data_IF_524486073365
#
_entry.id   IF_524486073365
#
_cell.length_a   1.000
_cell.length_b   1.000
_cell.length_c   1.000
_cell.angle_alpha   90.00
_cell.angle_beta   90.00
_cell.angle_gamma   90.00
#
_symmetry.space_group_name_H-M   'P 1'
#
loop_
_entity.id
_entity.type
_entity.pdbx_description
1 polymer ?
#
# COMPACT_ATOMS: atom_id res chain seq x y z
N UNK A 1 -33.23 15.26 -15.92
CA UNK A 1 -33.18 15.21 -14.78
C UNK A 1 -32.07 14.87 -14.02
N UNK A 2 -32.16 15.83 -12.74
CA UNK A 2 -30.55 16.32 -11.62
C UNK A 2 -31.64 15.36 -10.83
N UNK A 3 -30.94 14.45 -9.71
CA UNK A 3 -31.22 14.14 -8.13
C UNK A 3 -30.24 14.60 -7.63
N UNK A 4 -30.42 16.03 -6.75
CA UNK A 4 -29.59 16.31 -5.80
C UNK A 4 -29.81 15.49 -4.22
N UNK A 5 -28.67 15.61 -3.97
CA UNK A 5 -28.63 14.53 -2.53
C UNK A 5 -28.06 15.68 -1.32
N UNK A 6 -28.28 15.30 -0.28
CA UNK A 6 -28.24 16.79 0.97
C UNK A 6 -26.79 16.30 1.43
N UNK A 7 -26.36 17.40 1.84
CA UNK A 7 -25.16 17.70 3.32
C UNK A 7 -26.12 17.36 4.72
N UNK A 8 -25.56 16.02 5.45
CA UNK A 8 -25.79 16.43 6.96
C UNK A 8 -24.32 15.81 7.57
N UNK A 9 -24.23 17.06 8.19
CA UNK A 9 -23.15 16.93 9.63
C UNK A 9 -23.65 16.52 10.70
N UNK A 10 -23.09 15.49 11.69
CA UNK A 10 -22.89 15.55 13.28
C UNK A 10 -22.05 14.61 13.28
N UNK A 11 -20.53 14.54 14.06
CA UNK A 11 -20.34 14.41 15.43
C UNK A 11 -20.02 12.89 16.07
N UNK A 12 -19.25 12.16 16.05
CA UNK A 12 -18.46 11.90 17.06
C UNK A 12 -19.40 10.73 17.84
N UNK A 13 -18.49 9.18 17.71
CA UNK A 13 -18.44 8.98 19.26
C UNK A 13 -17.66 7.13 18.67
N UNK A 14 -16.17 7.56 18.89
CA UNK A 14 -15.03 6.48 19.07
C UNK A 14 -15.01 5.53 20.05
N UNK A 15 -15.52 4.48 19.86
CA UNK A 15 -15.29 3.72 20.93
C UNK A 15 -13.53 2.55 20.74
N UNK A 16 -13.19 2.49 22.06
CA UNK A 16 -11.76 1.86 22.14
C UNK A 16 -12.12 0.11 22.63
N UNK A 17 -11.83 -0.49 21.53
CA UNK A 17 -12.33 -1.92 21.36
C UNK A 17 -11.40 -3.06 20.63
N UNK A 18 -10.41 -3.38 21.31
CA UNK A 18 -10.09 -4.85 20.75
C UNK A 18 -8.76 -5.64 19.55
N UNK A 19 -7.95 -5.82 20.08
CA UNK A 19 -6.63 -6.15 19.56
C UNK A 19 -6.91 -7.69 19.08
N UNK A 20 -6.03 -7.60 17.60
CA UNK A 20 -5.67 -8.87 16.42
C UNK A 20 -5.73 -8.38 15.02
N UNK A 21 -4.80 -8.90 14.68
CA UNK A 21 -3.19 -9.40 15.23
C UNK A 21 -2.46 -9.23 13.79
N UNK A 22 -1.21 -9.85 14.37
CA UNK A 22 0.02 -10.06 13.45
C UNK A 22 0.30 -10.28 12.10
N UNK A 23 0.91 -10.15 11.51
CA UNK A 23 2.69 -10.32 10.98
C UNK A 23 3.27 -9.18 10.16
N UNK A 24 4.56 -8.95 10.55
CA UNK A 24 5.02 -8.24 9.39
C UNK A 24 5.72 -7.00 9.32
N UNK A 25 7.23 -6.79 10.47
CA UNK A 25 8.27 -5.88 10.01
C UNK A 25 8.01 -4.71 9.38
N UNK A 26 7.91 -3.62 9.96
CA UNK A 26 9.02 -2.52 9.70
C UNK A 26 9.16 -1.44 11.06
N UNK A 27 10.15 -1.78 11.58
CA UNK A 27 10.11 -1.12 13.11
C UNK A 27 10.26 0.31 13.34
N UNK A 28 8.76 0.91 13.58
CA UNK A 28 9.26 2.23 13.89
C UNK A 28 8.45 2.61 15.33
N UNK A 29 8.79 2.32 16.18
CA UNK A 29 8.38 2.34 17.22
C UNK A 29 6.74 3.30 17.47
N UNK A 30 5.88 2.85 17.64
CA UNK A 30 4.76 3.90 18.19
C UNK A 30 4.58 3.45 19.35
N UNK A 31 3.91 4.35 20.26
CA UNK A 31 3.82 4.42 21.51
C UNK A 31 4.78 4.45 22.56
N UNK A 32 5.76 6.06 22.34
CA UNK A 32 6.01 6.60 23.75
C UNK A 32 6.10 8.02 23.78
N UNK A 33 4.63 8.51 23.93
CA UNK A 33 4.17 9.66 25.10
C UNK A 33 4.63 9.82 26.08
N UNK A 34 5.91 9.85 25.76
CA UNK A 34 6.76 10.33 27.69
C UNK A 34 6.63 11.95 27.04
N UNK A 35 5.84 12.40 27.88
CA UNK A 35 5.71 13.56 28.65
C UNK A 35 6.63 13.49 30.20
N UNK A 36 7.66 13.63 29.48
CA UNK A 36 8.90 13.35 30.80
C UNK A 36 9.51 15.12 30.12
N UNK A 37 8.83 15.81 31.11
CA UNK A 37 9.52 17.32 31.55
C UNK A 37 10.78 17.06 31.98
N UNK A 38 11.89 16.70 31.37
CA UNK A 38 13.26 17.67 31.90
C UNK A 38 13.01 18.39 32.67
N UNK A 39 13.62 18.37 34.27
CA UNK A 39 13.68 19.43 35.18
C UNK A 39 14.57 20.50 34.70
N UNK A 40 13.83 21.36 34.59
CA UNK A 40 14.75 22.89 34.23
C UNK A 40 15.25 23.42 34.73
N UNK A 41 16.23 22.11 35.65
CA UNK A 41 17.64 23.13 36.74
C UNK A 41 18.61 24.31 36.36
N UNK A 42 18.49 24.13 35.11
CA UNK A 42 19.29 25.49 34.23
C UNK A 42 18.59 26.91 34.41
N UNK A 43 17.24 26.44 34.32
CA UNK A 43 16.44 27.74 34.36
C UNK A 43 16.17 28.47 35.87
N UNK A 44 16.01 27.53 36.92
CA UNK A 44 15.72 27.69 38.47
C UNK A 44 16.67 28.60 39.04
N UNK A 45 17.89 28.19 39.03
CA UNK A 45 19.07 29.35 39.71
C UNK A 45 18.20 30.91 39.22
N UNK A 46 18.84 31.50 38.42
CA UNK A 46 18.46 32.79 38.38
C UNK A 46 17.28 33.38 39.13
N UNK A 47 16.26 32.18 38.54
CA UNK A 47 14.92 32.80 39.19
C UNK A 47 14.55 32.17 40.97
N UNK A 48 15.52 31.41 41.07
CA UNK A 48 15.29 31.21 42.84
C UNK A 48 16.56 32.46 43.79
N UNK A 49 17.61 33.07 42.93
CA UNK A 49 18.32 33.94 43.45
C UNK A 49 17.76 35.62 43.40
N UNK A 50 17.00 35.49 42.42
CA UNK A 50 16.10 36.93 41.80
C UNK A 50 14.84 37.03 43.34
N UNK A 51 13.79 36.13 43.37
CA UNK A 51 13.49 35.81 44.64
C UNK A 51 13.96 36.01 45.91
N UNK A 52 15.50 35.48 46.31
CA UNK A 52 16.18 35.58 47.31
C UNK A 52 16.62 37.06 47.44
N UNK A 53 16.87 37.88 46.36
CA UNK A 53 17.04 39.58 46.82
C UNK A 53 16.00 40.27 47.11
N UNK A 54 14.83 39.46 45.99
CA UNK A 54 12.95 40.45 47.02
C UNK A 54 13.05 40.15 48.13
N UNK A 55 13.43 38.97 48.49
CA UNK A 55 13.35 38.71 49.98
C UNK A 55 14.30 39.78 51.05
N UNK A 56 15.21 39.82 50.80
CA UNK A 56 15.65 40.94 51.38
C UNK A 56 15.41 42.26 51.67
N UNK A 57 14.81 42.81 49.93
CA UNK A 57 14.01 44.14 50.03
C UNK A 57 13.13 44.21 50.64
N UNK A 58 12.05 43.03 50.80
CA UNK A 58 10.94 43.40 51.62
C UNK A 58 10.89 43.49 52.91
N UNK A 59 12.44 42.47 53.30
CA UNK A 59 12.45 42.64 55.14
C UNK A 59 12.89 43.92 55.51
N UNK A 60 13.84 44.60 54.70
CA UNK A 60 14.57 46.08 54.72
C UNK A 60 12.73 47.30 54.74
N UNK A 61 12.19 47.21 54.04
CA UNK A 61 11.00 47.87 54.00
C UNK A 61 9.68 47.29 55.54
N UNK A 62 10.06 46.27 55.98
CA UNK A 62 9.37 46.13 57.44
C UNK A 62 9.94 46.48 58.48
N UNK A 63 11.15 46.32 58.86
CA UNK A 63 12.24 47.32 59.53
C UNK A 63 11.63 48.83 59.59
N UNK A 64 11.36 49.63 58.05
CA UNK A 64 11.12 51.04 58.65
C UNK A 64 9.84 51.22 59.00
N UNK A 65 9.21 50.65 58.99
CA UNK A 65 7.44 50.63 58.98
C UNK A 65 7.56 50.77 61.03
N UNK A 66 8.23 49.92 61.51
CA UNK A 66 8.60 49.24 62.99
C UNK A 66 9.26 50.59 63.76
N UNK A 67 9.85 51.69 62.73
CA UNK A 67 10.75 52.90 63.20
C UNK A 67 9.95 54.01 63.61
N UNK A 68 9.13 54.08 62.84
CA UNK A 68 7.57 55.12 62.79
C UNK A 68 6.76 55.08 63.77
N UNK A 69 6.42 53.89 64.17
CA UNK A 69 5.61 53.65 65.31
C UNK A 69 5.97 54.71 67.11
N UNK A 70 7.43 54.70 67.14
CA UNK A 70 7.91 55.10 68.13
C UNK A 70 8.43 57.09 68.55
N UNK A 71 7.62 57.26 67.71
CA UNK A 71 7.50 58.81 67.74
C UNK A 71 6.07 59.67 67.80
N UNK A 72 5.43 58.83 68.80
CA UNK A 72 4.23 59.78 68.73
C UNK A 72 4.17 61.00 69.89
N UNK A 73 4.18 62.38 69.54
CA UNK A 73 3.91 63.74 70.28
C UNK A 73 3.67 64.34 69.02
N UNK A 74 2.45 64.44 68.24
CA UNK A 74 1.96 65.95 67.97
C UNK A 74 0.63 66.07 66.87
N UNK A 75 -0.53 66.79 67.68
CA UNK A 75 -1.72 66.26 67.08
C UNK A 75 -1.81 67.63 65.88
N UNK A 76 -1.60 66.83 64.28
CA UNK A 76 -1.90 67.08 63.60
C UNK A 76 -1.76 66.52 62.02
N UNK A 77 -2.80 65.81 61.65
CA UNK A 77 -2.70 65.50 60.30
C UNK A 77 -3.32 63.94 59.95
N UNK A 78 -4.70 63.74 60.11
CA UNK A 78 -4.93 62.68 59.38
C UNK A 78 -4.71 62.51 58.19
N UNK A 79 -4.44 63.60 56.75
CA UNK A 79 -4.34 63.78 56.07
C UNK A 79 -2.90 62.98 55.68
N UNK A 80 -1.93 63.19 56.57
CA UNK A 80 -0.70 62.67 56.24
C UNK A 80 -0.27 60.94 56.20
N UNK A 81 -1.37 60.52 57.41
CA UNK A 81 -0.93 58.98 57.24
C UNK A 81 -2.25 58.60 56.10
N UNK A 82 -3.20 59.41 55.69
CA UNK A 82 -3.72 59.00 54.22
C UNK A 82 -2.96 59.06 52.96
N UNK A 83 -1.83 59.68 52.79
CA UNK A 83 -1.10 59.75 52.02
C UNK A 83 -0.10 59.24 51.92
N UNK A 84 0.59 58.70 52.73
CA UNK A 84 1.17 56.90 53.12
C UNK A 84 0.50 56.11 52.81
N UNK A 85 -0.40 56.21 52.76
CA UNK A 85 -1.48 54.68 52.80
C UNK A 85 -1.83 54.38 51.05
N UNK A 86 -1.98 55.39 50.47
CA UNK A 86 -2.12 56.12 49.40
C UNK A 86 -0.66 55.71 48.81
N UNK A 87 0.15 55.90 49.17
CA UNK A 87 1.59 56.00 48.55
C UNK A 87 1.63 54.02 48.54
N UNK A 88 1.75 53.22 49.62
CA UNK A 88 1.80 52.27 49.42
C UNK A 88 1.28 51.39 49.06
N UNK A 89 -0.78 51.47 49.05
CA UNK A 89 -1.34 50.86 47.84
C UNK A 89 -0.80 51.36 47.06
N UNK A 90 -0.63 51.97 46.02
CA UNK A 90 0.12 52.84 44.84
C UNK A 90 1.19 51.73 44.51
N UNK A 91 2.54 51.44 45.46
CA UNK A 91 3.36 50.71 44.96
C UNK A 91 3.14 49.13 45.22
N UNK A 92 2.67 48.68 45.69
CA UNK A 92 2.17 47.55 45.74
C UNK A 92 1.16 47.34 44.54
N UNK A 93 0.54 48.20 43.76
CA UNK A 93 -0.20 48.00 42.87
C UNK A 93 0.58 47.95 41.38
N UNK A 94 1.52 48.62 41.70
CA UNK A 94 3.06 48.60 41.08
C UNK A 94 3.86 47.27 41.03
N UNK A 95 4.05 46.67 42.41
CA UNK A 95 4.43 45.55 42.05
C UNK A 95 4.05 44.55 41.66
N UNK A 96 2.77 44.75 42.10
CA UNK A 96 1.73 43.35 41.69
C UNK A 96 1.61 43.17 39.87
N UNK A 97 1.67 44.58 39.20
CA UNK A 97 1.50 44.56 38.04
C UNK A 97 2.54 44.04 37.16
N UNK A 98 4.26 44.28 37.53
CA UNK A 98 5.29 44.34 37.24
C UNK A 98 5.52 42.34 37.56
N UNK A 99 5.55 41.84 39.13
CA UNK A 99 4.67 40.23 38.66
C UNK A 99 4.26 39.42 37.54
N UNK A 100 2.79 40.20 37.71
CA UNK A 100 1.82 39.80 36.77
C UNK A 100 2.45 39.76 34.96
N UNK A 101 2.80 41.29 34.24
CA UNK A 101 3.59 40.94 33.11
C UNK A 101 5.10 40.15 33.56
N UNK A 102 6.17 39.90 34.09
CA UNK A 102 6.81 38.89 34.33
C UNK A 102 6.57 37.72 34.10
N UNK A 103 5.54 37.54 34.90
CA UNK A 103 4.58 35.80 34.84
C UNK A 103 4.25 35.46 33.11
N UNK A 104 3.95 36.73 32.58
CA UNK A 104 3.01 36.94 31.33
C UNK A 104 3.83 36.43 30.16
N UNK A 105 5.50 36.92 30.28
CA UNK A 105 6.23 36.94 29.24
C UNK A 105 7.18 35.85 29.52
N UNK A 106 7.17 35.21 30.87
CA UNK A 106 7.71 33.89 31.08
C UNK A 106 6.70 32.67 30.30
N UNK A 107 5.69 33.06 30.53
CA UNK A 107 4.51 31.83 30.15
C UNK A 107 4.69 31.71 28.55
N UNK A 108 4.38 33.30 27.91
CA UNK A 108 4.16 33.21 26.46
C UNK A 108 5.81 32.79 25.63
N UNK A 109 6.78 32.99 26.37
CA UNK A 109 8.38 32.06 25.75
C UNK A 109 8.22 30.49 25.99
N UNK A 110 7.55 30.46 27.08
CA UNK A 110 7.63 29.14 27.57
C UNK A 110 6.75 28.02 26.63
N UNK A 111 5.61 28.74 25.97
CA UNK A 111 4.63 28.34 25.32
C UNK A 111 5.16 27.99 23.86
N UNK A 112 5.79 29.61 23.27
CA UNK A 112 6.36 29.34 21.97
C UNK A 112 7.51 28.40 21.86
N UNK A 113 8.40 28.32 23.01
CA UNK A 113 9.41 27.19 22.78
C UNK A 113 8.74 25.51 22.59
N UNK A 114 8.00 25.18 23.64
CA UNK A 114 6.96 24.12 23.90
C UNK A 114 6.53 23.83 22.43
N UNK A 115 5.65 25.10 21.73
CA UNK A 115 5.18 24.77 20.04
C UNK A 115 6.02 24.47 19.47
N UNK A 116 7.74 25.07 19.19
CA UNK A 116 8.26 24.99 18.39
C UNK A 116 9.17 23.54 18.16
N UNK A 117 9.41 22.93 19.98
CA UNK A 117 9.70 21.75 19.76
C UNK A 117 8.37 20.57 19.21
N UNK A 118 7.20 20.71 19.67
CA UNK A 118 6.72 19.82 18.75
C UNK A 118 6.27 20.03 17.66
N UNK A 119 6.27 21.27 16.93
CA UNK A 119 6.65 21.41 15.58
C UNK A 119 7.94 20.39 14.62
N UNK A 120 8.66 20.81 15.42
CA UNK A 120 10.13 20.38 15.06
C UNK A 120 9.90 18.96 15.24
N UNK A 121 9.54 17.73 15.78
CA UNK A 121 9.02 16.70 15.91
C UNK A 121 8.37 16.04 15.29
N UNK A 122 6.90 16.85 14.70
CA UNK A 122 6.29 16.81 13.63
C UNK A 122 6.61 16.54 12.21
N UNK A 123 7.15 17.78 12.23
CA UNK A 123 7.89 18.35 10.80
C UNK A 123 9.08 16.82 10.32
N UNK A 124 9.76 16.58 11.06
CA UNK A 124 10.89 15.86 11.03
C UNK A 124 10.12 14.43 10.58
N UNK A 125 9.06 13.44 11.66
CA UNK A 125 8.45 12.57 11.42
C UNK A 125 7.98 12.41 10.03
N UNK A 126 7.11 13.63 9.76
CA UNK A 126 6.14 13.71 8.34
C UNK A 126 7.40 13.64 7.08
N UNK A 127 8.40 14.78 7.03
CA UNK A 127 9.22 14.84 6.08
C UNK A 127 9.99 13.32 5.97
N UNK A 128 10.25 12.29 7.06
CA UNK A 128 10.94 11.56 6.69
C UNK A 128 10.04 10.24 6.03
N UNK A 129 8.73 10.04 6.76
CA UNK A 129 7.19 9.23 5.86
C UNK A 129 7.36 9.90 4.40
N UNK A 130 7.16 11.12 4.12
CA UNK A 130 7.00 11.64 3.28
C UNK A 130 8.06 11.35 1.74
N UNK A 131 9.38 11.16 2.67
CA UNK A 131 10.40 10.49 1.45
C UNK A 131 10.34 9.23 1.49
N UNK A 132 9.96 8.09 2.20
CA UNK A 132 9.85 6.77 2.29
C UNK A 132 8.64 6.49 1.76
N UNK A 133 7.60 6.98 1.08
CA UNK A 133 6.48 7.26 0.03
C UNK A 133 6.84 7.21 -0.98
N UNK A 134 7.68 8.75 -1.23
CA UNK A 134 8.11 8.90 -2.52
C UNK A 134 9.41 7.97 -3.39
N UNK A 135 9.88 7.36 -2.12
CA UNK A 135 10.89 5.66 -2.84
C UNK A 135 10.10 4.76 -2.82
N UNK A 136 9.07 4.66 -2.57
CA UNK A 136 8.20 3.42 -2.88
C UNK A 136 7.39 3.82 -3.96
N UNK A 137 6.54 5.35 -4.07
CA UNK A 137 6.16 5.67 -5.90
C UNK A 137 7.38 5.12 -6.89
N UNK A 138 8.07 5.64 -6.30
CA UNK A 138 9.88 5.64 -7.61
C UNK A 138 10.13 4.33 -7.87
N UNK A 139 9.88 3.46 -6.97
CA UNK A 139 9.77 1.82 -7.19
C UNK A 139 9.20 1.07 -7.73
N UNK A 140 7.91 1.43 -7.60
CA UNK A 140 6.71 1.00 -8.22
C UNK A 140 5.82 1.89 -9.76
N UNK A 141 6.57 3.16 -10.12
CA UNK A 141 7.20 3.44 -10.94
C UNK A 141 8.09 2.91 -12.08
N UNK A 142 9.43 2.84 -12.03
CA UNK A 142 10.20 2.41 -12.39
C UNK A 142 9.72 0.71 -13.03
N UNK A 143 9.05 -0.10 -12.13
CA UNK A 143 8.72 -1.26 -12.09
C UNK A 143 7.57 -1.67 -13.30
N UNK A 144 6.75 -0.68 -13.24
CA UNK A 144 5.77 0.05 -14.34
C UNK A 144 6.33 -0.04 -15.54
N UNK A 145 7.79 1.06 -15.95
CA UNK A 145 8.11 0.95 -16.63
C UNK A 145 8.64 0.12 -17.37
N UNK A 146 9.17 -1.09 -16.79
CA UNK A 146 10.32 -1.86 -16.85
C UNK A 146 9.14 -3.22 -17.78
N UNK A 147 8.54 -3.22 -16.95
CA UNK A 147 6.92 -4.16 -17.79
C UNK A 147 6.48 -3.58 -18.49
N UNK A 148 5.78 -2.24 -19.14
CA UNK A 148 5.24 -1.30 -20.27
C UNK A 148 6.31 -1.72 -21.16
N UNK A 149 7.82 -1.57 -21.20
CA UNK A 149 9.20 -2.26 -22.30
C UNK A 149 9.13 -3.12 -22.82
N UNK A 150 8.83 -4.29 -21.79
CA UNK A 150 8.54 -5.87 -21.94
C UNK A 150 7.55 -6.07 -22.56
N UNK A 151 6.24 -5.87 -22.54
CA UNK A 151 5.22 -5.62 -23.48
C UNK A 151 5.24 -5.31 -24.51
N UNK A 152 5.54 -3.87 -24.78
CA UNK A 152 5.87 -3.38 -26.44
C UNK A 152 7.37 -3.87 -26.98
N UNK A 153 8.00 -4.72 -26.23
CA UNK A 153 9.31 -5.84 -27.02
C UNK A 153 8.10 -7.06 -27.49
N UNK A 154 7.60 -7.63 -26.78
CA UNK A 154 6.50 -8.90 -27.25
C UNK A 154 5.70 -8.45 -28.12
N UNK A 155 5.37 -7.48 -28.04
CA UNK A 155 4.10 -6.74 -29.00
C UNK A 155 5.05 -6.48 -30.69
N UNK A 156 5.78 -6.27 -30.99
CA UNK A 156 6.77 -6.07 -31.87
C UNK A 156 7.06 -7.16 -32.32
N UNK A 157 7.23 -8.09 -31.28
CA UNK A 157 8.41 -9.67 -31.93
C UNK A 157 6.93 -10.25 -32.58
N UNK A 158 5.50 -10.07 -31.57
CA UNK A 158 4.21 -10.67 -31.99
C UNK A 158 4.11 -10.38 -33.20
N UNK A 159 3.96 -9.15 -33.53
CA UNK A 159 3.67 -8.14 -34.96
C UNK A 159 4.54 -8.76 -36.28
N UNK A 160 5.85 -8.76 -36.10
CA UNK A 160 6.71 -9.23 -36.62
C UNK A 160 6.49 -10.69 -37.33
N UNK A 161 6.49 -12.17 -36.32
CA UNK A 161 6.09 -13.06 -36.38
C UNK A 161 4.70 -13.53 -37.34
N UNK A 162 3.57 -12.63 -36.73
CA UNK A 162 2.37 -12.65 -37.67
C UNK A 162 2.60 -12.48 -38.87
N UNK A 163 3.54 -11.03 -39.67
CA UNK A 163 4.16 -10.59 -41.05
C UNK A 163 4.32 -11.46 -41.50
N UNK A 164 5.25 -12.13 -41.19
CA UNK A 164 6.31 -13.67 -41.93
C UNK A 164 4.89 -14.31 -42.05
N UNK A 165 3.93 -14.93 -40.73
CA UNK A 165 2.92 -16.11 -41.13
C UNK A 165 2.13 -15.68 -42.33
N UNK A 166 1.68 -15.01 -42.54
CA UNK A 166 0.47 -13.81 -43.49
C UNK A 166 1.61 -13.96 -45.13
N UNK A 167 2.35 -13.31 -44.98
CA UNK A 167 3.61 -13.53 -46.00
C UNK A 167 3.77 -14.88 -46.53
N UNK A 168 4.07 -16.14 -45.71
CA UNK A 168 3.99 -17.65 -45.96
C UNK A 168 2.88 -17.79 -46.50
N UNK A 169 1.86 -18.05 -45.61
CA UNK A 169 0.42 -18.08 -45.98
C UNK A 169 -0.10 -17.29 -47.46
N UNK A 170 0.26 -16.62 -48.19
CA UNK A 170 -0.11 -15.64 -49.24
C UNK A 170 0.63 -16.63 -50.34
N UNK A 171 1.97 -16.78 -49.66
CA UNK A 171 2.63 -17.74 -51.12
C UNK A 171 2.67 -19.31 -51.01
N UNK A 172 1.70 -19.90 -49.82
CA UNK A 172 1.12 -21.15 -49.93
C UNK A 172 0.16 -20.88 -50.77
N UNK A 173 -0.70 -19.48 -50.75
CA UNK A 173 -2.10 -19.91 -51.47
C UNK A 173 -2.08 -19.27 -53.22
N UNK A 174 -0.56 -19.23 -52.99
CA UNK A 174 -0.33 -18.55 -54.64
C UNK A 174 0.56 -19.93 -55.46
N UNK A 175 0.96 -20.59 -54.49
CA UNK A 175 1.61 -21.83 -55.26
C UNK A 175 0.03 -22.80 -55.43
N UNK A 176 -0.40 -22.88 -54.76
CA UNK A 176 -1.90 -24.05 -54.31
C UNK A 176 -2.70 -23.52 -55.69
N UNK A 177 -3.23 -22.21 -55.93
CA UNK A 177 -3.82 -21.61 -56.86
C UNK A 177 -2.61 -21.78 -58.37
N UNK A 178 -2.09 -22.24 -58.50
CA UNK A 178 -0.80 -22.57 -59.90
C UNK A 178 -0.22 -23.80 -59.79
N UNK A 179 -0.76 -24.75 -59.28
CA UNK A 179 -0.78 -26.12 -58.83
C UNK A 179 -2.34 -26.80 -59.40
N UNK A 180 -3.41 -25.96 -58.99
CA UNK A 180 -4.81 -26.75 -59.59
C UNK A 180 -5.04 -25.66 -60.73
N UNK A 181 -4.51 -24.51 -61.19
CA UNK A 181 -4.38 -24.49 -62.56
C UNK A 181 -3.62 -25.43 -63.67
N UNK A 182 -2.44 -25.92 -62.92
CA UNK A 182 -1.94 -27.07 -63.64
C UNK A 182 -2.81 -28.73 -63.62
N UNK A 183 -3.69 -28.75 -62.93
CA UNK A 183 -4.59 -30.04 -62.60
C UNK A 183 -5.41 -29.68 -63.92
N UNK A 184 -6.07 -28.40 -63.71
CA UNK A 184 -6.78 -27.98 -65.09
C UNK A 184 -6.79 -27.85 -66.00
N UNK A 185 -5.21 -27.26 -66.38
CA UNK A 185 -5.04 -27.80 -67.55
C UNK A 185 -4.56 -29.48 -68.07
N UNK A 186 -4.03 -29.78 -67.68
CA UNK A 186 -3.66 -31.49 -67.64
C UNK A 186 -5.15 -31.86 -68.01
N UNK A 187 -5.86 -31.82 -67.26
CA UNK A 187 -7.39 -32.19 -67.61
C UNK A 187 -7.98 -32.11 -68.75
N UNK A 188 -8.02 -30.75 -69.04
CA UNK A 188 -8.58 -30.34 -70.56
C UNK A 188 -7.31 -30.86 -71.96
N UNK A 189 -5.89 -31.41 -71.39
CA UNK A 189 -5.44 -31.72 -72.44
C UNK A 189 -5.49 -33.29 -72.84
N UNK A 190 -6.06 -34.05 -71.91
CA UNK A 190 -6.25 -35.81 -72.15
C UNK A 190 -7.76 -36.08 -72.58
N UNK A 191 -8.21 -34.78 -73.37
CA UNK A 191 -10.01 -35.25 -73.86
C UNK A 191 -10.08 -35.37 -74.87
N UNK A 192 -8.82 -35.12 -76.08
CA UNK A 192 -8.30 -35.39 -76.99
C UNK A 192 -7.53 -36.46 -78.24
N UNK A 193 -7.52 -37.62 -77.44
CA UNK A 193 -6.60 -38.50 -78.13
C UNK A 193 -7.56 -40.07 -77.49
N UNK A 194 -7.85 -40.74 -77.95
CA UNK A 194 -7.77 -42.16 -77.87
C UNK A 194 -8.33 -42.88 -76.70
N UNK A 195 -9.37 -43.39 -76.83
CA UNK A 195 -10.10 -44.83 -76.11
C UNK A 195 -9.21 -45.93 -75.57
N UNK A 196 -8.73 -45.96 -74.34
CA UNK A 196 -8.71 -46.79 -73.07
C UNK A 196 -9.62 -47.03 -72.12
N UNK A 197 -10.08 -47.82 -71.71
CA UNK A 197 -10.50 -47.88 -70.64
C UNK A 197 -9.54 -48.99 -69.90
N UNK A 198 -9.22 -48.22 -69.10
CA UNK A 198 -8.41 -48.73 -67.68
C UNK A 198 -8.83 -48.35 -66.23
N UNK A 199 -9.81 -49.53 -65.95
CA UNK A 199 -10.84 -49.70 -64.80
C UNK A 199 -9.93 -49.45 -63.51
N UNK A 200 -8.89 -48.63 -63.22
CA UNK A 200 -7.99 -48.89 -61.75
C UNK A 200 -9.58 -48.59 -60.50
N UNK A 201 -9.64 -49.99 -60.45
CA UNK A 201 -10.54 -49.91 -59.06
C UNK A 201 -9.80 -49.51 -57.72
N UNK A 202 -9.95 -48.07 -57.83
CA UNK A 202 -10.32 -47.38 -56.59
C UNK A 202 -11.64 -47.45 -56.11
N UNK A 203 -11.61 -48.77 -54.93
CA UNK A 203 -12.37 -49.12 -53.97
C UNK A 203 -12.65 -47.52 -53.48
N UNK A 204 -14.21 -46.96 -53.50
CA UNK A 204 -14.49 -46.39 -52.40
C UNK A 204 -14.16 -46.96 -50.83
N UNK A 205 -13.24 -46.79 -50.49
CA UNK A 205 -13.02 -46.93 -49.01
C UNK A 205 -13.33 -45.51 -48.57
N UNK A 206 -14.94 -45.71 -48.14
CA UNK A 206 -15.92 -45.42 -47.41
C UNK A 206 -15.14 -45.51 -45.84
N UNK A 207 -14.15 -45.11 -45.73
CA UNK A 207 -13.49 -45.05 -44.36
C UNK A 207 -13.87 -43.71 -43.71
N UNK A 208 -15.44 -44.16 -43.23
CA UNK A 208 -16.48 -43.18 -42.83
C UNK A 208 -15.55 -41.79 -41.84
N UNK A 209 -15.92 -40.79 -42.53
CA UNK A 209 -15.74 -39.53 -41.81
C UNK A 209 -16.42 -39.88 -40.35
N UNK A 210 -16.01 -40.77 -39.64
CA UNK A 210 -16.68 -40.51 -37.89
C UNK A 210 -15.60 -41.14 -36.96
N UNK A 211 -14.53 -40.54 -37.18
CA UNK A 211 -13.14 -40.27 -36.06
C UNK A 211 -13.15 -39.47 -35.14
N UNK A 212 -14.02 -38.32 -35.08
CA UNK A 212 -13.86 -37.22 -34.65
C UNK A 212 -14.49 -37.58 -32.85
N UNK A 213 -15.38 -38.79 -32.54
CA UNK A 213 -15.92 -39.51 -31.74
C UNK A 213 -14.44 -40.06 -31.14
N UNK A 214 -14.30 -41.06 -32.20
CA UNK A 214 -13.13 -41.88 -31.43
C UNK A 214 -11.78 -41.58 -31.15
N UNK A 215 -11.48 -40.33 -31.53
CA UNK A 215 -10.10 -39.44 -30.62
C UNK A 215 -10.42 -39.08 -29.51
N UNK A 216 -10.84 -38.47 -29.37
CA UNK A 216 -12.08 -38.20 -28.20
C UNK A 216 -11.83 -39.26 -27.04
N UNK A 217 -12.78 -40.27 -27.36
CA UNK A 217 -13.04 -41.86 -26.59
C UNK A 217 -11.13 -42.03 -26.25
N UNK A 218 -10.32 -42.21 -26.96
CA UNK A 218 -8.49 -42.56 -26.97
C UNK A 218 -8.39 -41.56 -25.71
N UNK A 219 -8.34 -40.41 -26.08
CA UNK A 219 -7.70 -39.20 -25.13
C UNK A 219 -8.14 -39.67 -23.84
N UNK A 220 -9.36 -40.05 -23.60
CA UNK A 220 -10.05 -39.74 -21.81
C UNK A 220 -9.76 -41.28 -21.54
N UNK A 221 -8.77 -42.09 -22.17
CA UNK A 221 -8.67 -43.81 -21.20
C UNK A 221 -7.56 -43.35 -20.19
N UNK A 222 -7.35 -44.21 -18.98
CA UNK A 222 -6.50 -44.21 -18.40
C UNK A 222 -5.29 -44.36 -18.65
N UNK A 223 -3.87 -44.10 -18.37
CA UNK A 223 -2.78 -44.28 -19.08
C UNK A 223 -1.99 -44.90 -18.21
N UNK A 224 -2.60 -45.43 -16.87
CA UNK A 224 -2.32 -46.57 -15.83
C UNK A 224 -2.45 -48.00 -16.44
N UNK A 225 -3.77 -47.93 -16.42
CA UNK A 225 -4.36 -49.47 -16.98
C UNK A 225 -4.70 -49.53 -18.45
N UNK A 226 -5.48 -48.44 -18.83
CA UNK A 226 -5.76 -48.49 -20.68
C UNK A 226 -7.47 -48.93 -20.34
N UNK A 227 -8.12 -49.86 -19.68
CA UNK A 227 -9.08 -50.40 -18.96
C UNK A 227 -10.36 -49.32 -19.08
N UNK A 228 -10.69 -48.30 -18.34
CA UNK A 228 -11.32 -47.06 -17.69
C UNK A 228 -11.25 -45.86 -18.44
N UNK A 229 -12.01 -44.89 -17.93
CA UNK A 229 -11.84 -43.59 -18.18
C UNK A 229 -11.38 -42.76 -17.22
N UNK A 230 -9.90 -42.21 -17.75
CA UNK A 230 -9.51 -41.56 -16.71
C UNK A 230 -10.51 -40.22 -16.11
N UNK A 231 -10.70 -40.48 -14.64
CA UNK A 231 -11.57 -39.88 -14.29
C UNK A 231 -11.08 -38.34 -13.12
N UNK A 232 -9.56 -38.89 -13.09
CA UNK A 232 -8.69 -38.21 -11.87
C UNK A 232 -7.52 -37.10 -12.44
N UNK A 233 -7.85 -35.66 -11.61
CA UNK A 233 -7.02 -34.84 -11.76
C UNK A 233 -5.75 -35.04 -10.99
N UNK A 234 -4.28 -34.88 -11.46
CA UNK A 234 -3.32 -34.53 -10.65
C UNK A 234 -2.84 -33.10 -10.11
N UNK A 235 -2.49 -33.00 -8.87
CA UNK A 235 -2.24 -31.39 -8.65
C UNK A 235 -0.55 -31.46 -8.08
N UNK A 236 0.12 -30.29 -8.62
CA UNK A 236 -0.10 -29.31 -8.89
C UNK A 236 -0.68 -29.33 -10.72
N UNK A 237 0.42 -30.55 -11.32
CA UNK A 237 -0.10 -30.39 -12.64
C UNK A 237 -1.27 -30.10 -13.65
N UNK A 238 -2.24 -30.60 -12.82
CA UNK A 238 -3.70 -30.36 -13.52
C UNK A 238 -4.22 -31.46 -14.63
N UNK A 239 -2.85 -32.69 -14.52
CA UNK A 239 -3.68 -33.28 -15.90
C UNK A 239 -4.37 -34.51 -15.39
N UNK A 240 -5.44 -34.66 -16.03
CA UNK A 240 -6.27 -35.64 -15.99
C UNK A 240 -5.97 -37.00 -17.02
N UNK A 241 -5.64 -38.06 -16.21
CA UNK A 241 -4.28 -38.79 -16.26
C UNK A 241 -5.13 -40.56 -16.23
N UNK A 242 -5.51 -40.52 -14.58
CA UNK A 242 -5.69 -41.71 -14.20
C UNK A 242 -7.35 -42.06 -13.92
N UNK A 243 -8.13 -43.64 -14.22
CA UNK A 243 -9.07 -43.69 -13.03
C UNK A 243 -8.86 -43.75 -11.99
N UNK A 244 -10.12 -43.70 -11.29
CA UNK A 244 -10.14 -43.97 -9.73
C UNK A 244 -9.15 -45.39 -8.87
N UNK A 245 -9.09 -46.38 -9.43
CA UNK A 245 -8.33 -47.44 -9.21
C UNK A 245 -7.26 -47.11 -9.18
N UNK A 246 -6.43 -46.70 -10.39
CA UNK A 246 -4.93 -46.46 -10.30
C UNK A 246 -4.85 -45.56 -9.78
N UNK A 247 -5.42 -44.46 -9.08
CA UNK A 247 -5.46 -43.42 -8.63
C UNK A 247 -4.49 -43.54 -7.19
N UNK A 248 -4.75 -44.35 -6.48
CA UNK A 248 -3.89 -44.97 -5.54
C UNK A 248 -2.69 -45.42 -5.24
N UNK A 249 -2.68 -46.37 -6.71
CA UNK A 249 -1.19 -46.63 -6.58
C UNK A 249 0.13 -46.04 -7.81
N UNK A 250 -0.71 -44.78 -7.85
CA UNK A 250 0.25 -43.23 -8.44
C UNK A 250 0.75 -42.52 -7.30
N UNK A 251 1.82 -42.36 -7.25
CA UNK A 251 2.88 -41.14 -6.27
C UNK A 251 3.34 -40.03 -7.28
N UNK A 252 2.78 -40.02 -8.32
CA UNK A 252 3.37 -39.00 -10.09
C UNK A 252 2.11 -38.98 -10.92
N UNK A 253 1.94 -38.17 -11.30
CA UNK A 253 1.23 -37.90 -12.88
C UNK A 253 1.79 -38.69 -13.93
N UNK A 254 1.15 -40.16 -14.58
CA UNK A 254 2.03 -40.66 -15.88
C UNK A 254 2.34 -39.67 -16.97
N UNK A 255 1.84 -38.16 -17.27
CA UNK A 255 1.73 -37.07 -18.42
C UNK A 255 3.46 -36.50 -18.18
N UNK A 256 3.07 -36.56 -17.32
CA UNK A 256 4.37 -34.94 -16.57
C UNK A 256 5.84 -35.41 -15.76
N UNK A 257 5.25 -36.61 -14.64
CA UNK A 257 5.97 -37.28 -13.95
C UNK A 257 6.15 -36.26 -12.57
N UNK A 258 5.13 -35.50 -12.76
CA UNK A 258 5.21 -34.71 -11.30
C UNK A 258 4.41 -35.12 -10.19
N UNK A 259 5.25 -35.31 -8.94
CA UNK A 259 4.87 -35.54 -7.42
C UNK A 259 3.32 -35.14 -7.06
N UNK A 260 2.78 -36.10 -6.89
CA UNK A 260 1.42 -35.87 -6.62
C UNK A 260 1.14 -35.34 -5.16
N UNK A 261 0.70 -34.24 -5.17
CA UNK A 261 0.08 -33.62 -4.07
C UNK A 261 -1.05 -34.31 -3.52
N UNK A 262 -2.11 -34.01 -4.45
CA UNK A 262 -3.46 -34.31 -4.16
C UNK A 262 -4.19 -34.63 -5.63
N UNK A 263 -5.68 -35.40 -5.31
CA UNK A 263 -6.05 -35.75 -6.90
C UNK A 263 -7.59 -35.43 -6.66
N UNK A 264 -8.25 -34.66 -7.88
CA UNK A 264 -9.42 -34.52 -7.72
C UNK A 264 -10.57 -35.24 -8.72
N UNK A 265 -11.31 -36.22 -8.25
CA UNK A 265 -12.50 -36.58 -9.30
C UNK A 265 -12.70 -35.57 -10.17
N UNK A 266 -12.93 -35.67 -11.50
CA UNK A 266 -13.44 -34.33 -12.60
C UNK A 266 -14.70 -35.43 -12.75
N UNK A 267 -15.88 -34.45 -12.67
CA UNK A 267 -17.32 -34.66 -13.09
C UNK A 267 -17.36 -34.73 -14.76
N UNK A 268 -17.37 -35.57 -15.45
CA UNK A 268 -17.18 -35.65 -16.91
C UNK A 268 -18.38 -36.59 -17.42
#
# INVERSE_FOLDING_TARGET
MAIQAHLYSENLEFSLGSLQDLMDDNACGFNQFCFNPQPEQQQQQPYLLQIQQQQFQILNQKSNIQNLMNSSNSTMFPHSLASQFEKQRVEIDQFISLQNERLKLALQEQRKQQVELILRNYKSKTHLLLKQKDEEIMKACNRSKELEDFLRRIEMENQTWQRIANENEAIVVSLNNTIEQLRENACFQSTNVGDAESCCDVQPIEGKVQSSQQEQTIKMMCKRCNSSKSCMVFLPCRHLSSCKDCETCLHSCPLCNMVKKATIEALI
#
